data_IF_008499455565
#
_entry.id   IF_008499455565
#
_cell.length_a   1.000
_cell.length_b   1.000
_cell.length_c   1.000
_cell.angle_alpha   90.00
_cell.angle_beta   90.00
_cell.angle_gamma   90.00
#
_symmetry.space_group_name_H-M   'P 1'
#
loop_
_entity.id
_entity.type
_entity.pdbx_description
1 polymer ?
#
# COMPACT_ATOMS: atom_id res chain seq x y z
N UNK A 1 30.20 -3.54 -24.10
CA UNK A 1 29.45 -2.43 -24.81
C UNK A 1 28.70 -1.20 -24.21
N UNK A 2 30.07 0.04 -24.19
CA UNK A 2 30.01 0.99 -22.71
C UNK A 2 28.85 1.92 -23.26
N UNK A 3 27.57 1.65 -22.83
CA UNK A 3 26.00 2.32 -23.06
C UNK A 3 26.64 3.53 -22.54
N UNK A 4 26.72 5.05 -23.20
CA UNK A 4 26.98 6.06 -22.89
C UNK A 4 25.73 6.89 -22.62
N UNK A 5 25.40 6.78 -21.20
CA UNK A 5 23.95 6.99 -20.67
C UNK A 5 24.37 8.32 -20.41
N UNK A 6 23.42 9.68 -21.22
CA UNK A 6 23.23 10.56 -21.43
C UNK A 6 22.17 11.51 -20.47
N UNK A 7 22.85 11.06 -18.94
CA UNK A 7 22.22 12.12 -17.89
C UNK A 7 22.15 13.11 -18.01
N UNK A 8 21.11 14.14 -17.64
CA UNK A 8 21.03 15.77 -17.74
C UNK A 8 21.78 16.41 -16.65
N UNK A 9 22.29 15.74 -15.50
CA UNK A 9 23.02 16.29 -14.75
C UNK A 9 24.31 15.11 -13.93
N UNK A 10 25.14 15.23 -14.94
CA UNK A 10 26.14 13.90 -14.29
C UNK A 10 26.81 14.19 -13.54
N UNK A 11 27.22 15.00 -12.58
CA UNK A 11 27.80 15.17 -11.41
C UNK A 11 26.49 14.77 -10.11
N UNK A 12 25.47 15.24 -10.44
CA UNK A 12 24.20 14.40 -9.37
C UNK A 12 24.50 12.90 -9.76
N UNK A 13 24.38 11.96 -11.12
CA UNK A 13 23.92 11.02 -11.49
C UNK A 13 25.43 10.12 -10.71
N UNK A 14 26.75 10.59 -10.69
CA UNK A 14 28.28 10.11 -10.14
C UNK A 14 27.85 10.09 -8.95
N UNK A 15 27.37 11.21 -8.12
CA UNK A 15 27.01 10.60 -6.42
C UNK A 15 26.06 9.83 -6.27
N UNK A 16 24.77 9.66 -7.28
CA UNK A 16 23.83 8.97 -6.54
C UNK A 16 24.66 6.80 -6.78
N UNK A 17 25.12 7.34 -8.34
CA UNK A 17 25.83 5.74 -8.38
C UNK A 17 26.70 5.68 -7.42
N UNK A 18 27.65 6.22 -7.09
CA UNK A 18 28.70 5.96 -6.35
C UNK A 18 28.15 5.95 -4.58
N UNK A 19 27.51 6.09 -4.52
CA UNK A 19 26.73 5.76 -3.28
C UNK A 19 26.03 4.09 -2.56
N UNK A 20 26.54 3.52 -1.47
CA UNK A 20 26.48 2.13 -0.92
C UNK A 20 25.43 2.03 0.05
N UNK A 21 24.11 1.60 0.11
CA UNK A 21 23.54 1.07 0.33
C UNK A 21 23.61 0.44 1.85
N UNK A 22 24.56 -0.07 1.64
CA UNK A 22 25.51 -1.38 2.07
C UNK A 22 26.49 -0.73 3.04
N UNK A 23 26.28 -0.93 4.28
CA UNK A 23 27.16 -0.41 5.38
C UNK A 23 28.64 -1.32 5.24
N UNK A 24 29.59 -0.98 4.87
CA UNK A 24 30.99 -1.97 4.98
C UNK A 24 31.49 -3.03 6.02
N UNK A 25 31.16 -2.38 7.24
CA UNK A 25 31.15 -3.62 8.93
C UNK A 25 29.61 -3.95 8.82
N UNK A 26 28.73 -3.98 8.12
CA UNK A 26 27.85 -4.40 8.27
C UNK A 26 27.49 -6.01 8.28
N UNK A 27 27.26 -6.92 9.33
CA UNK A 27 27.66 -8.48 8.85
C UNK A 27 26.00 -9.13 8.26
N UNK A 28 25.04 -8.08 8.73
CA UNK A 28 23.78 -7.65 7.40
C UNK A 28 23.40 -7.02 7.18
N UNK A 29 23.82 -6.66 5.58
CA UNK A 29 23.94 -5.08 5.10
C UNK A 29 22.61 -5.13 4.16
N UNK A 30 22.11 -3.67 3.60
CA UNK A 30 21.33 -3.58 3.48
C UNK A 30 20.11 -4.20 2.57
N UNK A 31 21.17 -4.62 1.13
CA UNK A 31 21.01 -5.45 -0.17
C UNK A 31 20.69 -6.98 0.27
N UNK A 32 21.28 -7.71 1.89
CA UNK A 32 20.98 -8.74 1.75
C UNK A 32 19.80 -8.81 2.84
N UNK A 33 19.38 -7.70 3.40
CA UNK A 33 18.19 -8.06 4.39
C UNK A 33 16.91 -7.22 3.22
N UNK A 34 16.78 -6.51 2.39
CA UNK A 34 15.96 -6.40 1.00
C UNK A 34 16.20 -7.71 0.21
N UNK A 35 16.80 -8.47 0.00
CA UNK A 35 16.94 -10.00 -0.28
C UNK A 35 15.93 -11.07 0.10
N UNK A 36 15.99 -10.61 2.02
CA UNK A 36 15.54 -11.52 2.68
C UNK A 36 13.83 -11.30 2.93
N UNK A 37 13.58 -9.67 3.06
CA UNK A 37 12.46 -9.87 3.50
C UNK A 37 11.51 -9.62 2.11
N UNK A 38 12.16 -9.25 0.94
CA UNK A 38 10.98 -9.65 -0.19
C UNK A 38 11.44 -10.76 -0.79
N UNK A 39 11.88 -11.89 -0.33
CA UNK A 39 12.13 -13.11 -0.82
C UNK A 39 12.64 -13.07 -2.05
N UNK A 40 13.36 -12.13 -2.72
CA UNK A 40 14.41 -12.27 -3.70
C UNK A 40 15.85 -12.79 -3.82
N UNK A 41 15.99 -13.18 -4.86
CA UNK A 41 18.09 -13.45 -5.45
C UNK A 41 18.52 -12.47 -4.59
N UNK A 42 19.73 -12.57 -4.24
CA UNK A 42 20.62 -11.32 -4.05
C UNK A 42 20.67 -10.71 -5.67
N UNK A 43 20.68 -11.03 -6.35
CA UNK A 43 20.95 -10.69 -7.82
C UNK A 43 19.95 -9.84 -8.51
N UNK A 44 18.49 -9.85 -7.87
CA UNK A 44 17.60 -9.43 -8.04
C UNK A 44 17.15 -8.01 -7.53
N UNK A 45 17.93 -8.14 -6.30
CA UNK A 45 17.89 -7.39 -5.09
C UNK A 45 18.83 -5.93 -5.48
N UNK A 46 20.12 -6.53 -5.88
CA UNK A 46 20.72 -5.82 -6.66
C UNK A 46 20.58 -5.11 -7.93
N UNK A 47 19.85 -5.76 -9.03
CA UNK A 47 19.02 -5.30 -9.76
C UNK A 47 18.28 -3.74 -9.74
N UNK A 48 17.19 -4.50 -8.73
CA UNK A 48 16.41 -3.20 -8.02
C UNK A 48 16.58 -1.73 -7.63
N UNK A 49 18.29 -2.18 -6.63
CA UNK A 49 18.65 -1.43 -5.79
C UNK A 49 18.76 -0.39 -6.99
N UNK A 50 19.77 -1.00 -8.11
CA UNK A 50 20.12 0.16 -9.51
C UNK A 50 18.45 0.91 -10.22
N UNK A 51 17.71 0.18 -10.06
CA UNK A 51 16.32 1.23 -10.67
C UNK A 51 15.93 2.00 -9.80
N UNK A 52 16.20 1.70 -8.06
CA UNK A 52 15.95 2.58 -6.98
C UNK A 52 16.75 3.99 -7.39
N UNK A 53 18.32 3.91 -7.26
CA UNK A 53 19.01 5.11 -7.97
C UNK A 53 18.53 5.81 -9.12
N UNK A 54 17.85 5.31 -10.51
CA UNK A 54 17.62 5.73 -11.85
C UNK A 54 16.37 6.35 -11.35
N UNK A 55 15.37 5.82 -10.76
CA UNK A 55 14.35 6.36 -9.91
C UNK A 55 14.43 7.86 -9.00
N UNK A 56 15.37 7.54 -8.49
CA UNK A 56 15.86 8.60 -7.10
C UNK A 56 16.62 10.09 -7.96
N UNK A 57 16.96 9.91 -9.04
CA UNK A 57 17.86 10.45 -9.93
C UNK A 57 16.65 11.19 -11.11
N UNK A 58 15.79 10.56 -11.01
CA UNK A 58 14.00 11.11 -11.77
C UNK A 58 13.52 12.16 -10.94
N UNK A 59 13.07 11.36 -10.05
CA UNK A 59 13.01 12.59 -8.34
C UNK A 59 13.29 13.99 -8.52
N UNK A 60 14.34 13.92 -8.92
CA UNK A 60 15.80 15.29 -8.56
C UNK A 60 15.53 16.23 -9.65
N UNK A 61 15.74 15.38 -11.15
CA UNK A 61 15.88 16.61 -11.96
C UNK A 61 14.42 16.86 -13.10
N UNK A 62 13.16 16.25 -12.61
CA UNK A 62 12.22 16.54 -13.12
C UNK A 62 10.86 17.33 -12.09
N UNK A 63 10.44 18.52 -12.41
CA UNK A 63 9.72 19.43 -11.81
C UNK A 63 8.94 18.88 -11.08
N UNK A 64 7.83 17.47 -11.12
CA UNK A 64 6.75 17.51 -10.80
C UNK A 64 7.44 16.40 -9.99
N UNK A 65 8.59 15.21 -9.87
CA UNK A 65 9.31 14.13 -9.40
C UNK A 65 9.04 13.17 -9.68
N UNK A 66 8.80 12.07 -9.52
CA UNK A 66 8.73 10.93 -10.51
C UNK A 66 7.65 9.48 -9.63
N UNK A 67 7.28 8.89 -10.47
CA UNK A 67 6.09 7.81 -9.24
C UNK A 67 7.14 6.69 -9.66
N UNK A 68 7.73 5.80 -8.63
CA UNK A 68 8.21 4.45 -8.94
C UNK A 68 7.25 3.42 -8.99
N UNK A 69 8.01 2.47 -9.83
CA UNK A 69 7.03 0.96 -10.10
C UNK A 69 6.88 0.50 -8.16
N UNK A 70 6.39 -0.95 -8.43
CA UNK A 70 5.98 -1.26 -7.06
C UNK A 70 7.42 -2.14 -6.25
N UNK A 71 8.54 -2.03 -7.16
CA UNK A 71 9.38 -3.21 -6.89
C UNK A 71 10.33 -1.89 -6.12
N UNK A 72 10.51 -0.85 -7.37
CA UNK A 72 11.68 0.14 -6.77
C UNK A 72 10.85 1.07 -5.72
N UNK A 73 9.56 0.87 -5.42
CA UNK A 73 8.84 1.41 -4.10
C UNK A 73 9.38 0.56 -2.80
N UNK A 74 9.36 -0.75 -3.23
CA UNK A 74 10.02 -1.59 -1.67
C UNK A 74 11.30 -1.17 -1.59
N UNK A 75 12.20 -0.79 -2.25
CA UNK A 75 13.29 -0.41 -1.94
C UNK A 75 13.67 0.96 -1.43
N UNK A 76 13.08 1.48 -1.90
CA UNK A 76 13.04 2.91 -1.11
C UNK A 76 12.17 3.03 0.59
N UNK A 77 11.01 2.43 0.28
CA UNK A 77 10.22 2.38 1.75
C UNK A 77 11.68 1.40 2.96
N UNK A 78 12.27 0.66 2.03
CA UNK A 78 13.24 0.45 3.02
C UNK A 78 14.67 1.19 3.37
N UNK A 79 14.84 1.68 2.24
CA UNK A 79 15.78 3.32 2.60
C UNK A 79 14.82 3.98 3.45
N UNK A 80 13.92 4.41 3.54
CA UNK A 80 13.53 5.24 4.92
C UNK A 80 13.65 4.73 5.77
N UNK A 81 13.48 3.67 5.98
CA UNK A 81 13.43 3.26 7.71
C UNK A 81 14.86 3.40 8.10
N UNK A 82 15.96 3.24 7.56
CA UNK A 82 17.51 3.60 7.41
C UNK A 82 17.66 4.96 7.71
N UNK A 83 17.24 5.48 8.99
CA UNK A 83 17.12 7.15 8.78
C UNK A 83 18.36 8.10 8.73
N UNK A 84 19.09 7.30 9.19
CA UNK A 84 20.56 7.58 9.66
C UNK A 84 21.14 8.02 8.17
N UNK A 85 21.11 6.47 7.83
CA UNK A 85 21.27 6.65 6.22
C UNK A 85 20.58 7.44 5.38
N UNK A 86 19.58 7.33 5.10
CA UNK A 86 18.77 8.33 3.87
C UNK A 86 18.99 10.12 4.64
N UNK A 87 18.34 10.13 6.00
CA UNK A 87 18.26 11.28 6.24
C UNK A 87 19.53 12.23 6.45
N UNK A 88 20.78 11.76 7.15
CA UNK A 88 21.64 12.15 7.11
C UNK A 88 22.72 12.11 6.80
N UNK A 89 22.97 11.39 5.79
CA UNK A 89 23.50 11.14 5.03
C UNK A 89 22.96 11.21 3.63
N UNK A 90 22.29 10.71 3.19
CA UNK A 90 21.95 9.98 1.39
C UNK A 90 21.65 11.40 0.76
N UNK A 91 20.32 12.08 1.65
CA UNK A 91 19.87 13.61 1.36
C UNK A 91 20.82 14.52 1.31
N UNK A 92 21.38 15.16 2.22
CA UNK A 92 22.53 16.33 2.53
C UNK A 92 23.71 15.93 1.60
N UNK A 93 24.01 14.63 1.84
CA UNK A 93 25.21 15.00 1.42
C UNK A 93 25.16 14.38 -0.30
N UNK A 94 24.53 13.37 -0.68
CA UNK A 94 24.43 13.25 -1.98
C UNK A 94 23.31 13.55 -3.32
N UNK A 95 21.83 13.93 -2.09
CA UNK A 95 21.49 14.99 -3.29
C UNK A 95 21.53 16.20 -2.79
N UNK A 96 21.68 16.53 -2.29
CA UNK A 96 21.85 17.83 -1.31
C UNK A 96 20.41 18.91 -1.62
N UNK A 97 19.85 17.56 -1.14
CA UNK A 97 17.84 18.17 -0.75
C UNK A 97 16.92 17.44 -0.11
N UNK A 98 16.25 17.64 0.81
CA UNK A 98 15.23 16.99 1.03
C UNK A 98 14.53 15.73 -0.21
N UNK A 99 14.51 14.52 0.22
CA UNK A 99 13.26 13.81 -0.79
C UNK A 99 12.18 13.05 0.20
N UNK A 100 11.60 13.51 0.10
CA UNK A 100 10.37 13.24 0.95
C UNK A 100 9.45 12.58 0.12
N UNK A 101 9.08 11.34 0.96
CA UNK A 101 7.89 10.12 0.25
C UNK A 101 6.19 11.11 0.82
N UNK A 102 5.92 10.99 -0.39
CA UNK A 102 4.13 11.29 0.17
C UNK A 102 3.04 10.33 -0.34
N UNK A 103 2.42 9.66 1.05
CA UNK A 103 1.34 8.69 0.42
C UNK A 103 0.12 8.88 -0.11
N UNK A 104 -0.23 7.53 -0.84
CA UNK A 104 -1.37 8.06 -1.23
C UNK A 104 -2.09 8.07 -0.15
N UNK A 105 -3.90 9.09 -1.34
CA UNK A 105 -4.70 9.12 0.16
C UNK A 105 -6.26 8.24 -0.22
N UNK A 106 -5.97 7.44 -0.92
CA UNK A 106 -6.45 6.05 -1.92
C UNK A 106 -7.69 6.66 -2.62
N UNK A 107 -8.50 5.56 -3.36
CA UNK A 107 -9.36 5.66 -3.79
C UNK A 107 -9.73 6.11 -5.51
N UNK A 108 -10.64 5.98 -6.38
CA UNK A 108 -10.46 5.70 -7.66
C UNK A 108 -9.85 7.28 -8.03
N UNK A 109 -10.07 8.36 -8.12
CA UNK A 109 -9.36 9.61 -8.78
C UNK A 109 -7.89 9.54 -7.96
N UNK A 110 -7.41 9.25 -7.11
CA UNK A 110 -6.22 8.99 -6.64
C UNK A 110 -5.00 7.95 -7.30
N UNK A 111 -5.75 7.14 -7.62
CA UNK A 111 -5.32 5.93 -8.54
C UNK A 111 -5.29 6.07 -10.01
N UNK A 112 -6.06 6.71 -10.76
CA UNK A 112 -6.07 7.19 -12.26
C UNK A 112 -4.95 8.46 -12.06
N UNK A 113 -4.68 9.52 -11.13
CA UNK A 113 -3.84 10.25 -11.13
C UNK A 113 -2.36 9.73 -10.74
N UNK A 114 -2.40 8.61 -9.88
CA UNK A 114 -0.90 7.97 -9.82
C UNK A 114 -0.36 7.39 -11.00
N UNK A 115 -1.26 6.19 -11.72
CA UNK A 115 -1.18 5.64 -12.58
C UNK A 115 -0.59 6.86 -14.22
N UNK A 116 -1.53 8.16 -14.16
CA UNK A 116 -0.55 8.66 -15.11
C UNK A 116 1.01 9.47 -14.59
N UNK A 117 0.94 9.39 -13.85
CA UNK A 117 2.35 9.87 -12.88
C UNK A 117 3.33 8.80 -12.88
N UNK A 118 3.11 7.44 -12.96
CA UNK A 118 3.76 6.47 -13.03
C UNK A 118 4.19 6.21 -15.00
N UNK A 119 3.08 6.13 -15.71
CA UNK A 119 3.50 6.66 -16.86
C UNK A 119 4.71 7.59 -17.53
N UNK A 120 4.13 9.09 -16.91
CA UNK A 120 5.16 9.66 -17.55
C UNK A 120 6.51 9.39 -16.80
N UNK A 121 6.41 8.84 -15.49
CA UNK A 121 8.03 8.16 -14.78
C UNK A 121 8.57 7.66 -15.71
N UNK A 122 7.99 6.93 -16.74
CA UNK A 122 8.01 5.74 -17.57
C UNK A 122 8.94 6.43 -18.90
N UNK A 123 8.05 7.29 -19.50
CA UNK A 123 8.40 8.16 -20.26
C UNK A 123 9.69 8.81 -19.97
N UNK A 124 9.82 9.32 -18.94
CA UNK A 124 10.88 10.27 -18.43
C UNK A 124 11.87 9.75 -18.27
N UNK A 125 12.00 8.46 -18.13
CA UNK A 125 12.98 7.15 -17.48
C UNK A 125 13.62 6.89 -18.91
N UNK A 126 13.17 6.67 -20.17
CA UNK A 126 13.45 6.22 -21.81
C UNK A 126 14.36 7.41 -22.14
N UNK A 127 13.26 8.51 -21.78
CA UNK A 127 14.57 9.76 -22.55
C UNK A 127 15.45 10.27 -21.81
N UNK A 128 15.90 9.70 -20.40
CA UNK A 128 17.25 10.70 -19.76
C UNK A 128 18.13 9.34 -19.77
N UNK A 129 17.47 7.62 -19.85
CA UNK A 129 18.34 7.35 -19.66
C UNK A 129 18.64 6.33 -20.97
N UNK A 130 18.19 7.11 -22.18
CA UNK A 130 18.15 6.18 -23.73
C UNK A 130 18.20 4.56 -23.75
N UNK A 131 17.18 4.00 -22.59
CA UNK A 131 17.33 2.53 -22.33
C UNK A 131 16.19 1.98 -21.95
N UNK A 132 15.86 0.67 -22.55
CA UNK A 132 14.60 0.34 -21.70
C UNK A 132 14.35 0.02 -20.42
N UNK A 133 13.53 0.16 -19.88
CA UNK A 133 12.97 -0.22 -18.91
C UNK A 133 13.26 -1.54 -18.45
N UNK A 134 13.83 -2.33 -17.33
CA UNK A 134 13.53 -3.09 -16.81
C UNK A 134 12.47 -4.29 -16.96
N UNK A 135 11.34 -4.76 -17.58
CA UNK A 135 9.97 -5.04 -17.66
C UNK A 135 9.92 -6.00 -15.78
N UNK A 136 10.81 -6.64 -15.88
CA UNK A 136 10.96 -7.55 -14.38
C UNK A 136 10.52 -6.38 -12.96
N UNK A 137 11.17 -5.21 -13.05
CA UNK A 137 11.48 -3.86 -12.15
C UNK A 137 10.06 -3.07 -12.69
N UNK A 138 10.11 -2.58 -13.59
CA UNK A 138 9.19 -1.83 -13.97
C UNK A 138 7.62 -2.29 -14.33
N UNK A 139 7.60 -3.04 -15.06
CA UNK A 139 6.37 -3.79 -15.51
C UNK A 139 5.64 -4.90 -14.47
N UNK A 140 4.59 -3.93 -13.82
CA UNK A 140 4.09 -5.39 -12.96
C UNK A 140 3.12 -5.93 -13.97
N UNK A 141 2.97 -7.04 -14.38
CA UNK A 141 2.14 -7.88 -14.90
C UNK A 141 1.08 -8.31 -13.92
N UNK A 142 -0.05 -8.20 -14.27
CA UNK A 142 -1.45 -8.45 -13.80
C UNK A 142 -1.34 -9.98 -13.52
N UNK A 143 -0.42 -10.53 -12.77
CA UNK A 143 -0.60 -11.57 -12.41
C UNK A 143 -1.92 -11.50 -11.62
N UNK A 144 -3.19 -12.09 -12.34
CA UNK A 144 -4.19 -12.27 -11.38
C UNK A 144 -4.11 -13.15 -10.69
N UNK A 145 -3.70 -12.81 -9.62
CA UNK A 145 -3.79 -13.81 -8.12
C UNK A 145 -5.37 -14.71 -8.24
N UNK A 146 -5.50 -15.70 -8.77
CA UNK A 146 -6.47 -16.46 -8.74
C UNK A 146 -6.87 -16.81 -6.97
N UNK A 147 -7.38 -15.92 -6.41
CA UNK A 147 -7.65 -16.27 -5.00
C UNK A 147 -8.19 -17.48 -4.61
N UNK A 148 -7.33 -17.58 -4.48
CA UNK A 148 -7.16 -19.59 -4.25
C UNK A 148 -8.65 -20.08 -3.27
N UNK A 149 -9.34 -20.31 -4.35
CA UNK A 149 -11.02 -20.63 -4.29
C UNK A 149 -10.96 -21.65 -2.69
N UNK A 150 -9.90 -22.55 -2.32
CA UNK A 150 -8.92 -23.63 -2.18
C UNK A 150 -9.06 -22.52 -0.56
N UNK A 151 -8.28 -21.99 -0.25
CA UNK A 151 -8.40 -21.24 1.16
C UNK A 151 -9.75 -21.16 1.77
N UNK A 152 -10.80 -21.12 1.08
CA UNK A 152 -11.69 -20.63 1.56
C UNK A 152 -12.62 -22.45 2.16
N UNK A 153 -11.82 -23.94 0.76
CA UNK A 153 -12.09 -24.88 1.69
C UNK A 153 -11.37 -25.30 2.68
N UNK A 154 -10.00 -24.53 3.33
CA UNK A 154 -9.88 -24.91 4.54
C UNK A 154 -10.29 -24.76 5.82
N UNK A 155 -11.33 -24.30 5.79
CA UNK A 155 -12.60 -24.01 6.98
C UNK A 155 -13.77 -25.33 6.30
N UNK A 156 -13.87 -25.85 5.29
CA UNK A 156 -14.86 -27.08 5.03
C UNK A 156 -14.69 -28.09 6.17
N UNK A 157 -13.60 -28.13 6.72
CA UNK A 157 -13.71 -29.27 7.62
C UNK A 157 -14.22 -28.74 8.94
N UNK A 158 -13.90 -27.93 9.10
CA UNK A 158 -14.52 -26.88 10.68
C UNK A 158 -16.24 -26.72 10.53
N UNK A 159 -16.66 -26.30 9.33
CA UNK A 159 -17.86 -26.59 8.99
C UNK A 159 -18.41 -27.33 9.09
N UNK A 160 -18.27 -28.75 8.59
CA UNK A 160 -18.64 -29.93 8.91
C UNK A 160 -19.15 -30.78 10.25
N UNK A 161 -17.74 -30.22 10.72
CA UNK A 161 -17.44 -30.99 12.51
C UNK A 161 -18.67 -30.09 12.77
N UNK A 162 -18.79 -29.20 13.14
CA UNK A 162 -20.00 -27.84 13.42
C UNK A 162 -21.10 -28.94 13.29
N UNK A 163 -21.47 -28.67 11.88
CA UNK A 163 -22.78 -29.59 11.27
C UNK A 163 -23.14 -30.71 11.88
N UNK A 164 -22.24 -31.78 11.84
CA UNK A 164 -22.41 -33.07 12.41
C UNK A 164 -22.47 -33.00 14.34
N UNK A 165 -22.11 -31.81 15.05
CA UNK A 165 -22.48 -31.94 15.97
C UNK A 165 -23.80 -31.07 16.67
N UNK A 166 -24.75 -30.57 15.14
CA UNK A 166 -25.67 -29.82 15.26
C UNK A 166 -26.71 -31.00 15.24
N UNK A 167 -26.41 -32.44 14.65
CA UNK A 167 -27.40 -33.21 14.09
C UNK A 167 -27.73 -34.01 15.73
N UNK A 168 -27.03 -33.92 17.37
CA UNK A 168 -26.79 -34.42 18.23
C UNK A 168 -27.82 -33.80 19.16
N UNK A 169 -28.31 -32.95 18.54
CA UNK A 169 -29.33 -31.49 19.44
C UNK A 169 -30.61 -31.24 18.44
N UNK A 170 -30.89 -31.68 17.69
CA UNK A 170 -31.62 -31.18 16.60
C UNK A 170 -33.43 -30.50 17.13
N UNK A 171 -33.74 -31.18 18.01
CA UNK A 171 -35.17 -30.72 18.67
C UNK A 171 -35.16 -29.18 19.44
N UNK A 172 -33.71 -28.85 20.10
CA UNK A 172 -33.37 -27.56 20.68
C UNK A 172 -33.10 -26.76 19.37
N UNK A 173 -32.48 -26.75 18.32
CA UNK A 173 -32.02 -26.16 17.84
C UNK A 173 -33.76 -25.41 16.54
N UNK A 174 -34.48 -26.38 16.44
CA UNK A 174 -35.70 -26.58 15.90
C UNK A 174 -36.46 -25.30 16.42
N UNK A 175 -36.38 -25.64 18.00
CA UNK A 175 -37.25 -24.89 19.07
C UNK A 175 -36.73 -23.21 19.14
N UNK A 176 -35.58 -23.32 19.15
CA UNK A 176 -35.05 -21.94 19.33
C UNK A 176 -34.87 -21.02 18.24
N UNK A 177 -34.62 -21.70 16.61
CA UNK A 177 -34.80 -20.85 15.66
C UNK A 177 -36.07 -20.49 15.08
N UNK A 178 -37.51 -21.74 15.76
CA UNK A 178 -38.98 -21.43 15.67
C UNK A 178 -39.13 -19.85 16.44
N UNK A 179 -38.65 -19.98 17.78
CA UNK A 179 -38.99 -18.64 18.63
C UNK A 179 -38.35 -16.97 17.83
N UNK A 180 -36.94 -17.69 17.65
CA UNK A 180 -36.25 -16.59 16.98
C UNK A 180 -36.96 -15.81 15.59
N UNK A 181 -37.78 -16.52 14.83
CA UNK A 181 -38.15 -16.40 13.64
C UNK A 181 -39.45 -15.54 13.99
N UNK A 182 -40.38 -16.04 14.87
CA UNK A 182 -41.92 -15.45 15.81
C UNK A 182 -41.09 -13.82 16.35
N UNK A 183 -40.13 -14.34 16.63
CA UNK A 183 -39.76 -12.76 17.60
C UNK A 183 -39.04 -11.75 16.11
N UNK A 184 -38.76 -12.11 15.46
CA UNK A 184 -38.61 -11.26 13.81
C UNK A 184 -39.88 -10.47 13.32
N UNK A 185 -40.62 -11.69 13.36
CA UNK A 185 -42.03 -11.54 12.89
C UNK A 185 -42.46 -10.31 13.32
N UNK A 186 -42.79 -11.04 14.94
CA UNK A 186 -43.53 -9.87 15.69
C UNK A 186 -42.75 -8.41 15.89
N UNK A 187 -41.63 -8.03 15.97
CA UNK A 187 -41.25 -7.04 15.21
C UNK A 187 -40.85 -6.05 14.22
N UNK A 188 -41.18 -7.09 13.21
CA UNK A 188 -41.67 -6.27 12.01
C UNK A 188 -42.75 -6.09 11.55
N UNK A 189 -43.87 -6.93 12.23
CA UNK A 189 -45.39 -6.71 12.71
C UNK A 189 -46.05 -5.39 13.11
N UNK A 190 -45.46 -5.16 14.45
CA UNK A 190 -45.22 -3.80 15.30
C UNK A 190 -44.24 -2.46 14.25
N UNK A 191 -43.43 -2.89 14.16
CA UNK A 191 -42.80 -1.41 13.42
C UNK A 191 -44.13 -1.07 12.03
N UNK A 192 -44.32 -1.93 11.25
CA UNK A 192 -45.61 -1.47 10.48
C UNK A 192 -46.64 -1.30 11.30
N UNK A 193 -47.06 -1.38 12.65
CA UNK A 193 -48.08 -1.20 12.91
C UNK A 193 -47.76 0.11 13.40
N UNK A 194 -46.35 0.53 13.94
CA UNK A 194 -46.35 1.59 14.34
C UNK A 194 -45.77 3.13 13.14
N UNK A 195 -45.89 2.49 11.76
CA UNK A 195 -45.58 3.31 10.87
C UNK A 195 -47.33 4.14 10.37
N UNK A 196 -48.60 3.03 10.65
CA UNK A 196 -49.42 3.28 10.32
C UNK A 196 -50.14 4.35 11.36
N UNK A 197 -49.96 4.51 13.23
CA UNK A 197 -49.69 5.46 13.99
C UNK A 197 -49.42 6.55 14.15
N UNK A 198 -48.53 7.27 13.34
CA UNK A 198 -47.64 8.08 13.83
C UNK A 198 -48.13 9.43 12.54
N UNK A 199 -49.28 9.73 12.45
CA UNK A 199 -49.30 11.18 11.39
C UNK A 199 -50.01 12.34 12.51
N UNK A 200 -49.78 12.64 13.49
CA UNK A 200 -50.18 14.56 13.71
C UNK A 200 -49.19 14.74 15.00
N UNK A 201 -48.28 15.81 14.56
CA UNK A 201 -48.04 16.72 15.33
C UNK A 201 -46.92 17.60 15.05
N UNK A 202 -46.99 18.80 14.43
CA UNK A 202 -46.58 19.82 14.15
C UNK A 202 -45.22 20.55 15.12
N UNK A 203 -44.96 21.30 14.25
CA UNK A 203 -43.77 22.25 15.19
C UNK A 203 -42.83 22.51 15.22
N UNK A 204 -41.45 23.29 14.59
CA UNK A 204 -41.30 24.34 14.92
C UNK A 204 -39.32 23.94 15.38
N UNK A 205 -38.18 25.24 15.18
CA UNK A 205 -37.44 25.67 15.57
C UNK A 205 -35.99 24.98 16.12
N UNK A 206 -35.00 25.40 14.93
CA UNK A 206 -34.03 26.17 15.27
C UNK A 206 -32.33 25.65 16.43
N UNK A 207 -31.30 25.82 15.92
CA UNK A 207 -30.21 26.22 17.10
C UNK A 207 -29.04 25.21 17.33
N UNK A 208 -28.03 25.10 16.88
CA UNK A 208 -26.83 24.97 18.03
C UNK A 208 -25.86 23.82 17.97
N UNK A 209 -24.93 24.06 17.60
CA UNK A 209 -23.41 24.13 18.05
C UNK A 209 -23.04 22.57 18.80
N UNK A 210 -21.55 22.46 18.04
CA UNK A 210 -20.42 21.93 18.39
C UNK A 210 -20.66 20.49 19.37
N UNK A 211 -19.40 19.90 19.04
CA UNK A 211 -18.39 19.09 19.97
C UNK A 211 -18.81 17.56 20.08
N UNK A 212 -17.36 17.14 20.62
CA UNK A 212 -17.22 15.49 21.42
C UNK A 212 -16.94 14.84 20.80
N UNK A 213 -15.44 14.30 20.92
CA UNK A 213 -14.66 13.19 20.49
C UNK A 213 -14.86 12.26 21.41
N UNK A 214 -14.82 10.74 21.13
CA UNK A 214 -14.80 9.38 21.67
C UNK A 214 -13.79 8.45 21.20
N UNK A 215 -12.69 9.00 21.92
CA UNK A 215 -11.62 7.82 21.73
C UNK A 215 -12.30 6.15 22.41
N UNK A 216 -11.88 5.06 21.98
CA UNK A 216 -12.17 4.07 23.00
C UNK A 216 -11.05 2.99 22.36
N UNK A 217 -9.78 2.76 22.87
CA UNK A 217 -8.82 1.74 22.40
C UNK A 217 -8.89 0.52 22.57
N UNK A 218 -8.39 -0.19 21.53
CA UNK A 218 -8.29 -1.83 21.46
C UNK A 218 -7.35 -2.17 20.41
N UNK A 219 -6.22 -3.05 21.09
CA UNK A 219 -5.18 -3.34 20.63
C UNK A 219 -5.17 -4.85 19.80
N UNK A 220 -4.19 -4.58 18.55
CA UNK A 220 -3.31 -6.05 18.25
C UNK A 220 -3.34 -6.69 17.58
N UNK A 221 -2.52 -7.26 16.59
CA UNK A 221 -2.22 -8.39 15.79
C UNK A 221 -2.38 -7.86 14.05
N UNK A 222 -1.65 -8.04 13.21
CA UNK A 222 -0.96 -8.34 12.21
C UNK A 222 -2.58 -8.45 11.09
N UNK A 223 -1.87 -7.49 10.45
CA UNK A 223 -2.51 -7.19 8.73
C UNK A 223 -1.41 -6.55 7.94
N UNK A 224 -1.83 -7.54 6.83
CA UNK A 224 -0.90 -7.10 5.95
C UNK A 224 -0.38 -5.67 5.44
N UNK A 225 0.49 -4.83 5.75
CA UNK A 225 0.98 -3.86 4.47
C UNK A 225 0.49 -3.42 2.98
N UNK A 226 -0.93 -2.63 3.06
CA UNK A 226 -1.33 -2.85 1.87
C UNK A 226 -0.58 -1.31 1.23
N UNK A 227 0.62 -1.64 0.54
CA UNK A 227 1.44 -0.64 -0.40
C UNK A 227 0.71 0.03 -1.00
N UNK A 228 0.61 0.98 -0.68
CA UNK A 228 -0.28 1.99 -1.01
C UNK A 228 1.03 2.59 -2.04
N UNK A 229 1.07 2.53 -3.16
CA UNK A 229 2.13 3.55 -3.94
C UNK A 229 2.24 5.16 -3.96
N UNK A 230 3.30 5.46 -3.27
CA UNK A 230 3.13 6.94 -3.04
C UNK A 230 4.73 7.09 -3.84
N UNK A 231 4.71 8.81 -3.86
CA UNK A 231 5.61 9.18 -5.05
C UNK A 231 6.51 10.36 -4.14
N UNK A 232 7.54 10.53 -5.12
CA UNK A 232 8.33 12.24 -4.38
C UNK A 232 7.62 13.52 -4.87
N UNK A 233 7.14 13.96 -4.14
CA UNK A 233 6.51 15.84 -5.06
C UNK A 233 7.80 16.59 -4.57
N UNK A 234 8.22 17.29 -5.84
CA UNK A 234 8.86 18.90 -5.19
C UNK A 234 8.02 19.69 -4.82
N UNK A 235 8.72 19.77 -3.50
CA UNK A 235 8.59 21.04 -3.48
C UNK A 235 9.91 22.02 -3.83
N UNK A 236 9.78 22.76 -4.51
CA UNK A 236 10.57 23.87 -5.29
C UNK A 236 10.84 25.18 -3.93
N UNK A 237 12.32 25.48 -3.09
CA UNK A 237 12.71 26.51 -3.16
C UNK A 237 14.05 26.95 -3.33
#
# INVERSE_FOLDING_TARGET
MDTKMIVKDESLWNRIQGFSLDAPDADFPFSKKLAKEENWSCDFAAKAIEEYKKFVYLCCILPDGASPSKIVDKVWHMHLIYTQNYWEDFCPNILKRNLHHHPSKGGAKDKSKHQNWFINTLKSYQEVFHDEVPKEIWLQDKKIHKCSWWKRFRIIPLLTLLFLMSSCFGEIIATVTSLFISLLVAFIFGSLLGIFRGDNDSKDKNSGSCGGSSCSSGSSCGGGCGGGCGGCGGCGG
#
